data_IF_068692061476
#
_entry.id   IF_068692061476
#
_cell.length_a   1.000
_cell.length_b   1.000
_cell.length_c   1.000
_cell.angle_alpha   90.00
_cell.angle_beta   90.00
_cell.angle_gamma   90.00
#
_symmetry.space_group_name_H-M   'P 1'
#
loop_
_entity.id
_entity.type
_entity.pdbx_description
1 polymer ?
#
# COMPACT_ATOMS: atom_id res chain seq x y z
N UNK A 1 -9.86 5.84 27.85
CA UNK A 1 -9.26 5.35 27.20
C UNK A 1 -10.26 5.06 25.90
N UNK A 2 -10.04 5.37 25.10
CA UNK A 2 -11.31 4.67 24.04
C UNK A 2 -10.67 3.26 22.93
N UNK A 3 -11.57 2.74 22.85
CA UNK A 3 -10.69 1.36 22.28
C UNK A 3 -10.09 1.50 21.26
N UNK A 4 -8.82 1.87 20.64
CA UNK A 4 -8.49 2.28 18.95
C UNK A 4 -8.30 0.58 18.66
N UNK A 5 -9.70 0.32 18.16
CA UNK A 5 -10.03 -0.28 17.03
C UNK A 5 -9.88 0.02 15.77
N UNK A 6 -9.70 -0.40 14.64
CA UNK A 6 -9.88 -0.22 13.53
C UNK A 6 -11.21 0.65 12.90
N UNK A 7 -11.14 1.63 12.33
CA UNK A 7 -12.09 2.03 11.57
C UNK A 7 -13.46 1.12 10.86
N UNK A 8 -14.41 0.58 11.38
CA UNK A 8 -14.98 -0.16 10.87
C UNK A 8 -15.98 0.52 10.03
N UNK A 9 -16.72 1.63 9.98
CA UNK A 9 -17.08 2.14 9.16
C UNK A 9 -16.55 2.50 7.94
N UNK A 10 -15.41 2.47 7.69
CA UNK A 10 -14.35 2.78 6.68
C UNK A 10 -14.62 1.48 6.08
N UNK A 11 -14.10 0.46 6.70
CA UNK A 11 -14.38 -0.86 5.96
C UNK A 11 -15.40 -1.41 5.23
N UNK A 12 -16.52 -1.04 6.16
CA UNK A 12 -17.78 -1.09 5.28
C UNK A 12 -17.94 -0.22 4.08
N UNK A 13 -17.79 0.93 4.37
CA UNK A 13 -17.80 1.86 2.96
C UNK A 13 -16.99 1.34 1.43
N UNK A 14 -16.07 0.91 2.13
CA UNK A 14 -14.90 0.04 1.22
C UNK A 14 -15.64 -1.25 0.62
N UNK A 15 -16.10 -1.85 1.52
CA UNK A 15 -16.65 -3.26 0.84
C UNK A 15 -18.10 -3.22 0.01
N UNK A 16 -18.85 -1.90 0.44
CA UNK A 16 -19.99 -1.40 -0.03
C UNK A 16 -19.80 -1.25 -1.57
N UNK A 17 -18.48 0.00 -1.70
CA UNK A 17 -18.30 0.51 -2.92
C UNK A 17 -17.56 -0.64 -4.29
N UNK A 18 -16.79 -1.72 -3.39
CA UNK A 18 -16.34 -2.70 -4.44
C UNK A 18 -17.84 -3.73 -4.63
N UNK A 19 -18.34 -4.14 -4.30
CA UNK A 19 -19.91 -5.00 -4.39
C UNK A 19 -20.36 -3.86 -5.11
N UNK A 20 -20.94 -2.51 -5.25
CA UNK A 20 -21.73 -1.90 -6.26
C UNK A 20 -20.73 -1.90 -7.75
N UNK A 21 -19.41 -2.06 -7.59
CA UNK A 21 -18.59 -2.34 -8.53
C UNK A 21 -18.70 -3.93 -9.25
N UNK A 22 -18.84 -4.70 -8.72
CA UNK A 22 -18.61 -5.89 -8.98
C UNK A 22 -19.26 -6.39 -10.40
N UNK A 23 -18.67 -7.35 -11.15
CA UNK A 23 -18.71 -8.15 -12.52
C UNK A 23 -18.27 -9.59 -12.34
N UNK A 24 -19.86 -10.33 -12.23
CA UNK A 24 -19.12 -11.92 -12.21
C UNK A 24 -18.36 -12.61 -13.36
N UNK A 25 -18.68 -11.60 -14.04
CA UNK A 25 -18.12 -12.62 -15.44
C UNK A 25 -16.87 -11.98 -15.83
N UNK A 26 -16.20 -11.16 -15.18
CA UNK A 26 -14.95 -10.58 -15.24
C UNK A 26 -14.29 -11.27 -14.14
N UNK A 27 -15.14 -11.16 -12.72
CA UNK A 27 -14.44 -12.04 -11.73
C UNK A 27 -13.72 -13.27 -11.82
N UNK A 28 -14.72 -14.13 -12.45
CA UNK A 28 -14.08 -15.24 -13.22
C UNK A 28 -13.05 -15.62 -13.85
N UNK A 29 -12.86 -14.03 -15.04
CA UNK A 29 -11.54 -14.46 -15.78
C UNK A 29 -10.74 -13.87 -15.01
N UNK A 30 -10.80 -12.76 -14.26
CA UNK A 30 -9.51 -12.21 -13.19
C UNK A 30 -8.90 -13.37 -12.37
N UNK A 31 -9.68 -14.21 -11.65
CA UNK A 31 -9.41 -14.65 -10.53
C UNK A 31 -8.54 -16.17 -11.23
N UNK A 32 -9.10 -16.41 -12.35
CA UNK A 32 -7.99 -17.51 -13.17
C UNK A 32 -7.12 -16.91 -13.88
N UNK A 33 -6.95 -15.86 -13.95
CA UNK A 33 -5.80 -14.96 -14.58
C UNK A 33 -4.60 -15.28 -13.68
N UNK A 34 -4.88 -14.34 -12.49
CA UNK A 34 -3.97 -14.51 -11.08
C UNK A 34 -3.75 -14.78 -10.31
N UNK A 35 -4.73 -16.59 -10.50
CA UNK A 35 -4.09 -17.65 -9.81
C UNK A 35 -4.96 -17.56 -8.22
N UNK A 36 -5.63 -16.62 -8.16
CA UNK A 36 -5.90 -16.10 -6.59
C UNK A 36 -6.48 -17.30 -6.01
N UNK A 37 -6.26 -17.38 -4.77
CA UNK A 37 -6.52 -18.45 -3.76
C UNK A 37 -8.17 -17.31 -3.10
N UNK A 38 -8.23 -16.04 -3.22
CA UNK A 38 -9.76 -15.48 -2.69
C UNK A 38 -10.09 -15.39 -4.09
N UNK A 39 -11.84 -15.07 -3.84
CA UNK A 39 -12.69 -14.40 -5.26
C UNK A 39 -12.63 -13.20 -5.33
N UNK A 40 -12.51 -12.84 -7.04
CA UNK A 40 -12.59 -11.43 -6.97
C UNK A 40 -13.88 -11.14 -7.11
N UNK A 41 -14.06 -9.51 -6.86
CA UNK A 41 -15.36 -8.67 -7.36
C UNK A 41 -15.38 -8.35 -8.86
N UNK A 42 -14.44 -8.50 -9.50
CA UNK A 42 -14.43 -7.71 -10.62
C UNK A 42 -13.88 -6.86 -11.10
N UNK A 43 -13.26 -5.79 -10.22
CA UNK A 43 -12.85 -4.40 -10.60
C UNK A 43 -11.80 -4.67 -11.23
N UNK A 44 -11.54 -3.35 -11.92
CA UNK A 44 -10.58 -2.76 -12.74
C UNK A 44 -9.66 -1.62 -12.00
N UNK A 45 -8.42 -1.60 -12.25
CA UNK A 45 -7.83 -0.57 -11.35
C UNK A 45 -8.30 0.80 -12.11
N UNK A 46 -9.26 1.34 -12.95
CA UNK A 46 -9.85 2.72 -13.15
C UNK A 46 -10.75 3.05 -12.01
N UNK A 47 -11.34 1.42 -12.31
CA UNK A 47 -13.23 1.70 -11.08
C UNK A 47 -12.37 1.88 -9.68
N UNK A 48 -11.10 0.86 -9.22
CA UNK A 48 -10.74 1.24 -7.62
C UNK A 48 -10.35 2.49 -7.62
N UNK A 49 -9.61 3.15 -8.43
CA UNK A 49 -9.24 4.28 -8.25
C UNK A 49 -10.04 5.70 -8.39
N UNK A 50 -11.42 4.99 -9.05
CA UNK A 50 -12.27 5.84 -9.44
C UNK A 50 -12.83 6.20 -7.60
N UNK A 51 -13.38 4.84 -6.81
CA UNK A 51 -13.91 4.38 -5.88
C UNK A 51 -13.25 4.55 -4.49
N UNK A 52 -11.97 4.41 -4.48
CA UNK A 52 -11.20 4.25 -2.81
C UNK A 52 -11.09 5.72 -2.78
N UNK A 53 -10.20 6.37 -3.15
CA UNK A 53 -9.95 7.82 -3.03
C UNK A 53 -10.70 8.67 -2.16
N UNK A 54 -11.91 8.54 -3.04
CA UNK A 54 -13.20 9.40 -2.47
C UNK A 54 -13.83 9.36 -0.47
N UNK A 55 -14.13 7.88 -0.44
CA UNK A 55 -14.10 7.55 0.48
C UNK A 55 -12.53 7.84 1.71
N UNK A 56 -11.56 7.50 1.31
CA UNK A 56 -10.36 8.10 2.45
C UNK A 56 -10.13 9.87 2.60
N UNK A 57 -10.92 10.14 1.79
CA UNK A 57 -10.85 11.74 2.22
C UNK A 57 -12.15 11.87 2.65
N UNK A 58 -13.41 11.54 2.65
CA UNK A 58 -14.28 11.49 3.27
C UNK A 58 -14.39 12.16 4.68
N UNK A 59 -14.34 13.54 5.04
CA UNK A 59 -14.65 13.89 6.79
C UNK A 59 -15.33 12.97 7.46
N UNK A 60 -16.85 12.49 7.37
CA UNK A 60 -17.22 11.15 7.74
C UNK A 60 -16.82 9.76 7.84
N UNK A 61 -15.28 9.56 7.28
CA UNK A 61 -14.68 8.07 7.26
C UNK A 61 -13.46 8.48 7.77
N UNK A 62 -12.98 9.92 8.12
CA UNK A 62 -11.55 10.47 8.14
C UNK A 62 -11.22 9.28 9.45
N UNK A 63 -9.65 8.73 9.48
CA UNK A 63 -9.16 7.89 10.30
C UNK A 63 -8.41 9.15 10.65
N UNK A 64 -8.46 8.98 12.33
CA UNK A 64 -8.45 10.09 13.36
C UNK A 64 -6.84 9.75 13.39
N UNK A 65 -5.87 8.55 13.99
CA UNK A 65 -4.63 8.07 14.28
C UNK A 65 -3.93 7.04 13.42
N UNK A 66 -2.21 7.07 14.00
CA UNK A 66 -1.48 5.89 12.99
C UNK A 66 -1.62 4.59 13.56
N UNK A 67 -2.70 4.46 14.86
CA UNK A 67 -3.05 3.08 15.27
C UNK A 67 -4.34 2.44 14.82
N UNK A 68 -5.26 3.30 14.74
CA UNK A 68 -6.61 3.37 13.95
C UNK A 68 -6.15 2.68 12.67
N UNK A 69 -5.83 3.56 11.73
CA UNK A 69 -4.79 3.46 10.36
C UNK A 69 -4.55 1.76 10.00
N UNK A 70 -3.19 2.03 11.08
CA UNK A 70 -2.16 0.31 10.67
C UNK A 70 -3.53 -0.76 11.47
N UNK A 71 -4.55 -0.32 12.10
CA UNK A 71 -5.86 -1.75 12.47
C UNK A 71 -6.66 -1.78 11.32
N UNK A 72 -7.23 -0.84 10.58
CA UNK A 72 -8.07 -0.76 9.78
C UNK A 72 -7.41 -1.38 8.20
N UNK A 73 -6.18 -1.08 8.29
CA UNK A 73 -5.29 -1.89 6.94
C UNK A 73 -5.08 -3.25 7.17
N UNK A 74 -4.77 -3.58 8.62
CA UNK A 74 -4.61 -5.16 9.28
C UNK A 74 -6.55 -5.99 8.89
N UNK A 75 -7.05 -5.08 9.18
CA UNK A 75 -8.47 -5.51 8.73
C UNK A 75 -9.04 -5.76 7.24
N UNK A 76 -8.83 -4.88 6.37
CA UNK A 76 -8.79 -4.87 5.20
C UNK A 76 -7.83 -5.67 4.65
N UNK A 77 -6.50 -6.30 5.64
CA UNK A 77 -6.02 -7.58 4.91
C UNK A 77 -5.89 -8.94 5.21
N UNK A 78 -6.12 -9.10 6.53
CA UNK A 78 -6.19 -10.61 7.50
C UNK A 78 -7.86 -10.97 7.15
N UNK A 79 -8.53 -10.09 7.26
CA UNK A 79 -10.00 -10.74 7.38
C UNK A 79 -10.32 -10.33 6.07
N UNK A 80 -9.95 -10.06 4.40
CA UNK A 80 -9.94 -9.83 3.09
C UNK A 80 -10.98 -10.74 2.83
N UNK A 81 -12.02 -10.91 2.51
CA UNK A 81 -13.27 -11.65 2.07
C UNK A 81 -13.03 -12.04 0.25
N UNK A 82 -11.84 -11.31 -0.50
CA UNK A 82 -12.06 -10.28 -1.98
C UNK A 82 -10.92 -10.42 -1.96
N UNK A 83 -10.22 -10.05 -2.91
CA UNK A 83 -8.81 -9.97 -3.58
C UNK A 83 -9.32 -8.48 -3.42
N UNK A 84 -9.67 -7.42 -4.53
CA UNK A 84 -9.90 -6.13 -4.05
C UNK A 84 -9.85 -5.37 -2.67
N UNK A 85 -10.09 -6.29 -1.37
CA UNK A 85 -9.60 -5.78 -0.23
C UNK A 85 -8.09 -6.09 -0.09
N UNK A 86 -7.62 -6.13 -0.59
CA UNK A 86 -6.34 -6.48 -0.42
C UNK A 86 -5.42 -5.36 -1.15
N UNK A 87 -6.08 -5.04 -1.90
CA UNK A 87 -5.84 -3.58 -3.29
C UNK A 87 -6.25 -2.80 -2.33
N UNK A 88 -6.97 -2.70 -1.53
CA UNK A 88 -7.66 -1.20 -0.51
C UNK A 88 -6.94 -1.41 0.18
N UNK A 89 -6.43 -2.12 0.90
CA UNK A 89 -5.46 -2.32 2.56
C UNK A 89 -4.45 -1.22 1.54
N UNK A 90 -3.97 -1.79 0.68
CA UNK A 90 -2.38 -1.49 -0.23
C UNK A 90 -2.88 0.32 -0.39
N UNK A 91 -4.30 0.85 -1.18
CA UNK A 91 -4.75 1.81 -1.37
C UNK A 91 -4.57 3.22 -0.27
N UNK A 92 -4.51 2.21 0.78
CA UNK A 92 -4.80 2.76 2.69
C UNK A 92 -3.75 3.00 2.63
N UNK A 93 -2.81 2.05 2.95
CA UNK A 93 -1.34 2.17 3.07
C UNK A 93 -0.52 3.36 2.17
N UNK A 94 -0.98 3.46 0.93
CA UNK A 94 -0.16 4.75 0.37
C UNK A 94 -0.38 5.95 0.10
N UNK A 95 -2.13 6.36 0.62
CA UNK A 95 -2.51 7.45 0.56
C UNK A 95 -2.37 8.63 1.03
N UNK A 96 -1.78 9.64 0.30
CA UNK A 96 -1.31 10.61 0.12
C UNK A 96 -1.72 11.90 2.33
N UNK A 97 -2.72 11.18 2.47
CA UNK A 97 -3.01 11.83 3.78
C UNK A 97 -2.14 11.04 4.72
N UNK A 98 -1.91 9.84 4.77
CA UNK A 98 -1.50 9.38 5.60
C UNK A 98 0.24 8.88 5.83
N UNK A 99 0.82 9.51 4.86
CA UNK A 99 2.07 9.46 4.88
C UNK A 99 2.92 9.71 5.76
N UNK A 100 2.28 10.77 6.93
CA UNK A 100 3.61 10.80 7.75
C UNK A 100 3.24 9.36 9.13
N UNK A 101 2.27 8.64 9.11
CA UNK A 101 2.05 7.75 9.91
C UNK A 101 2.84 6.65 9.42
N UNK A 102 3.34 6.34 8.17
CA UNK A 102 4.19 5.27 7.56
C UNK A 102 5.55 5.30 8.21
N UNK A 103 5.65 3.88 9.42
CA UNK A 103 6.75 3.56 10.06
C UNK A 103 8.13 3.42 9.46
N UNK A 104 8.80 4.25 9.50
CA UNK A 104 10.00 4.48 8.49
C UNK A 104 10.93 3.48 9.58
N UNK A 105 10.81 3.76 10.93
CA UNK A 105 11.84 2.80 11.10
C UNK A 105 11.48 1.23 11.29
N UNK A 106 10.53 1.30 10.82
CA UNK A 106 10.08 -0.45 10.10
C UNK A 106 10.30 -1.04 9.27
N UNK A 107 10.24 -0.29 8.34
CA UNK A 107 10.66 0.26 6.79
C UNK A 107 11.85 0.22 6.76
N UNK A 108 13.10 0.27 7.45
CA UNK A 108 14.34 0.42 7.68
C UNK A 108 14.97 -0.94 7.80
N UNK A 109 14.13 -1.81 8.85
CA UNK A 109 14.23 -2.85 9.81
C UNK A 109 14.26 -3.99 8.78
N UNK A 110 12.84 -3.46 7.72
CA UNK A 110 12.75 -4.80 6.72
C UNK A 110 13.51 -4.60 5.55
N UNK A 111 13.83 -3.82 5.22
CA UNK A 111 15.00 -3.30 3.91
C UNK A 111 15.85 -3.91 4.39
N UNK A 112 16.82 -3.75 5.57
CA UNK A 112 18.31 -3.55 6.19
C UNK A 112 17.92 -5.83 6.37
N UNK A 113 16.90 -5.70 6.60
CA UNK A 113 17.16 -7.65 6.87
C UNK A 113 16.75 -8.21 5.78
N UNK A 114 16.30 -7.81 4.92
CA UNK A 114 16.18 -8.08 3.37
C UNK A 114 17.52 -7.75 2.32
N UNK A 115 18.32 -6.87 2.80
CA UNK A 115 19.30 -6.88 1.85
C UNK A 115 20.36 -7.74 1.41
N UNK A 116 20.28 -8.83 2.31
CA UNK A 116 21.45 -9.78 1.90
C UNK A 116 21.01 -10.82 0.45
N UNK A 117 19.37 -10.62 0.61
CA UNK A 117 18.78 -11.65 -0.27
C UNK A 117 19.46 -11.13 -1.68
N UNK A 118 19.63 -12.62 -2.41
CA UNK A 118 20.06 -12.17 -4.15
C UNK A 118 19.10 -11.80 -5.14
N UNK A 119 17.70 -12.26 -4.78
CA UNK A 119 16.86 -12.38 -5.39
C UNK A 119 15.95 -11.17 -5.99
N UNK A 120 16.29 -11.42 -7.61
CA UNK A 120 15.75 -10.01 -8.05
C UNK A 120 14.35 -9.75 -7.81
N UNK A 121 13.78 -10.41 -7.33
CA UNK A 121 12.18 -9.54 -6.71
C UNK A 121 12.53 -8.54 -5.59
N UNK A 122 13.01 -9.49 -4.77
CA UNK A 122 13.28 -8.77 -3.22
C UNK A 122 13.97 -7.68 -3.71
N UNK A 123 14.70 -7.76 -4.45
CA UNK A 123 15.80 -6.19 -4.78
C UNK A 123 15.01 -4.86 -5.30
N UNK A 124 13.86 -5.40 -6.18
CA UNK A 124 13.20 -4.79 -6.70
C UNK A 124 12.01 -4.06 -6.01
N UNK A 125 11.14 -5.02 -5.09
CA UNK A 125 10.59 -4.69 -4.13
C UNK A 125 10.82 -3.79 -3.07
N UNK A 126 12.31 -4.07 -2.68
CA UNK A 126 13.14 -2.37 -1.91
C UNK A 126 12.72 -1.08 -2.84
N UNK A 127 13.61 -1.03 -3.83
CA UNK A 127 13.50 -0.14 -4.52
C UNK A 127 12.40 0.63 -5.02
N UNK A 128 11.32 -0.33 -5.21
CA UNK A 128 9.97 0.36 -5.39
C UNK A 128 9.37 0.70 -4.00
N UNK A 129 9.65 0.06 -3.24
CA UNK A 129 9.00 0.74 -1.83
C UNK A 129 9.57 2.03 -0.93
N UNK A 130 11.13 2.26 -1.19
CA UNK A 130 11.85 3.37 -1.46
C UNK A 130 11.54 4.51 -2.40
N UNK A 131 11.10 4.56 -3.65
CA UNK A 131 10.50 5.08 -4.87
C UNK A 131 8.75 5.34 -4.34
N UNK A 132 8.25 4.43 -3.59
CA UNK A 132 6.53 5.01 -3.23
C UNK A 132 7.10 6.27 -2.02
N UNK A 133 8.07 6.11 -0.92
CA UNK A 133 8.31 7.03 0.04
C UNK A 133 8.63 8.38 -0.48
N UNK A 134 9.54 8.31 -1.94
CA UNK A 134 10.17 9.43 -2.01
C UNK A 134 8.98 10.60 -2.63
N UNK A 135 7.93 9.50 -3.21
CA UNK A 135 6.88 10.80 -3.43
C UNK A 135 6.51 11.96 -2.23
N UNK A 136 6.52 11.17 -1.15
CA UNK A 136 6.27 12.04 0.25
C UNK A 136 7.63 12.68 0.99
N UNK A 137 8.85 11.94 0.71
CA UNK A 137 9.92 12.37 1.21
C UNK A 137 10.78 11.85 0.47
N UNK A 138 11.39 12.50 0.17
CA UNK A 138 12.67 12.74 -1.43
C UNK A 138 13.59 12.56 -0.30
N UNK A 139 13.72 13.63 0.31
CA UNK A 139 15.22 13.73 1.51
C UNK A 139 15.80 12.77 2.38
N UNK A 140 14.51 12.35 2.92
CA UNK A 140 14.75 11.27 3.61
C UNK A 140 15.51 9.82 2.15
N UNK A 141 14.63 9.66 1.92
CA UNK A 141 15.18 8.34 0.91
C UNK A 141 16.55 8.70 -0.04
N UNK A 142 16.53 9.85 0.04
CA UNK A 142 18.39 10.49 -0.73
C UNK A 142 19.07 9.98 0.56
N UNK A 143 18.97 10.59 1.75
CA UNK A 143 19.61 10.52 2.96
C UNK A 143 19.46 8.63 3.09
N UNK A 144 18.64 8.10 3.16
CA UNK A 144 18.73 7.00 3.22
C UNK A 144 19.59 5.62 2.54
N UNK A 145 19.17 5.74 1.48
CA UNK A 145 20.54 5.14 0.04
C UNK A 145 21.85 5.61 -0.22
N UNK A 146 22.07 6.75 0.41
CA UNK A 146 23.49 7.20 0.95
C UNK A 146 24.22 6.51 1.92
N UNK A 147 23.72 6.12 3.46
CA UNK A 147 23.82 5.45 4.12
C UNK A 147 23.99 4.21 4.39
N UNK A 148 23.08 3.68 3.21
CA UNK A 148 22.87 2.49 2.91
C UNK A 148 24.12 1.36 1.56
N UNK A 149 25.44 1.74 2.31
CA UNK A 149 26.16 1.49 0.96
C UNK A 149 26.14 -0.31 0.31
N UNK A 150 25.63 -1.04 1.38
CA UNK A 150 25.37 -2.12 0.68
C UNK A 150 24.15 -2.60 -0.14
N UNK A 151 22.68 -1.54 0.19
CA UNK A 151 22.03 -1.52 -1.01
C UNK A 151 22.10 -2.46 -2.19
N UNK A 152 21.44 -3.26 -2.84
CA UNK A 152 21.62 -3.55 -4.45
C UNK A 152 21.68 -2.06 -5.63
N UNK A 153 22.63 -2.27 -6.26
CA UNK A 153 22.84 -1.39 -7.32
C UNK A 153 21.18 -1.27 -8.25
N UNK A 154 20.35 -2.06 -8.43
CA UNK A 154 19.66 -2.57 -8.81
C UNK A 154 18.01 -1.86 -7.80
N UNK A 155 17.97 -1.97 -6.30
CA UNK A 155 17.42 -1.04 -5.60
C UNK A 155 17.53 0.21 -5.14
N UNK A 156 19.31 0.42 -5.67
CA UNK A 156 19.39 2.12 -5.53
C UNK A 156 18.89 2.66 -7.10
N UNK A 157 18.91 2.16 -8.17
CA UNK A 157 18.40 2.84 -9.18
C UNK A 157 16.76 2.81 -9.07
N UNK A 158 15.85 1.81 -8.88
CA UNK A 158 14.68 1.69 -8.80
C UNK A 158 14.56 3.11 -7.49
N UNK A 159 15.20 3.24 -6.43
CA UNK A 159 14.26 3.83 -5.54
C UNK A 159 14.61 5.64 -5.83
N UNK A 160 15.41 5.88 -6.51
CA UNK A 160 16.51 7.33 -6.84
C UNK A 160 15.49 7.76 -8.30
N UNK A 161 14.76 6.46 -8.77
CA UNK A 161 14.12 6.94 -10.26
C UNK A 161 12.74 8.06 -9.68
N UNK A 162 12.93 8.87 -10.86
CA UNK A 162 11.67 10.42 -10.97
C UNK A 162 12.65 11.35 -10.11
N UNK A 163 13.44 10.86 -9.26
CA UNK A 163 13.89 12.38 -8.34
C UNK A 163 14.77 13.42 -9.00
N UNK A 164 15.00 13.13 -9.83
CA UNK A 164 15.90 14.16 -10.54
C UNK A 164 17.50 14.42 -10.26
N UNK A 165 18.28 14.61 -10.68
CA UNK A 165 19.81 15.08 -10.07
C UNK A 165 19.29 16.52 -9.36
N UNK A 166 19.77 16.44 -7.71
CA UNK A 166 20.09 17.70 -7.57
C UNK A 166 21.09 18.50 -8.77
N UNK A 167 20.08 19.81 -9.17
CA UNK A 167 21.30 20.75 -10.07
C UNK A 167 21.80 21.89 -9.35
#
# INVERSE_FOLDING_TARGET
MAETGAHRDLVAAVRLALERGADPVRAAGQQRYMKSVLPYRGLTSPQLAACLPPLFRDPGLAVESKEQWQATISVLWDEASHREEWYSALALAKHPLYRDWVDRDLLTDVIEATTEDPDFFSRKAIGWALRDLARSDPDWVRAFVEHHPTLSGLSRREALKNMGSAG
#
